data_IF_739138846330
#
_entry.id   IF_739138846330
#
_cell.length_a   1.000
_cell.length_b   1.000
_cell.length_c   1.000
_cell.angle_alpha   90.00
_cell.angle_beta   90.00
_cell.angle_gamma   90.00
#
_symmetry.space_group_name_H-M   'P 1'
#
loop_
_entity.id
_entity.type
_entity.pdbx_description
1 polymer ?
#
# COMPACT_ATOMS: atom_id res chain seq x y z
N UNK A 1 -0.43 4.28 -17.99
CA UNK A 1 -1.81 3.74 -18.51
C UNK A 1 -2.57 4.16 -20.00
N UNK A 2 -1.47 4.43 -20.47
CA UNK A 2 -1.54 4.40 -22.19
C UNK A 2 -1.08 3.58 -22.86
N UNK A 3 -0.07 2.75 -22.57
CA UNK A 3 0.79 1.91 -23.11
C UNK A 3 -0.35 0.88 -24.18
N UNK A 4 -1.14 -0.01 -24.07
CA UNK A 4 -2.08 -0.63 -24.96
C UNK A 4 -2.75 -0.35 -25.93
N UNK A 5 -3.41 0.89 -25.54
CA UNK A 5 -3.71 1.55 -26.54
C UNK A 5 -2.88 1.87 -27.94
N UNK A 6 -1.63 2.77 -27.57
CA UNK A 6 -0.61 3.04 -28.44
C UNK A 6 0.30 2.06 -28.83
N UNK A 7 0.03 0.58 -28.48
CA UNK A 7 0.71 -0.21 -28.82
C UNK A 7 -0.40 -0.88 -29.96
N UNK A 8 -1.66 -0.36 -29.98
CA UNK A 8 -2.77 -0.86 -30.68
C UNK A 8 -2.15 -0.16 -32.11
N UNK A 9 -2.35 1.26 -32.25
CA UNK A 9 -2.47 2.45 -32.49
C UNK A 9 -0.95 2.23 -33.65
N UNK A 10 -0.03 1.97 -32.89
CA UNK A 10 1.44 1.61 -33.01
C UNK A 10 1.30 0.35 -34.21
N UNK A 11 0.69 -0.56 -34.00
CA UNK A 11 0.38 -1.43 -34.56
C UNK A 11 -0.56 -1.72 -35.62
N UNK A 12 -1.09 -0.76 -35.64
CA UNK A 12 -1.97 -0.85 -37.07
C UNK A 12 -0.93 0.66 -37.80
N UNK A 13 -0.37 1.17 -37.42
CA UNK A 13 0.27 2.03 -38.08
C UNK A 13 1.38 1.34 -38.68
N UNK A 14 1.75 0.88 -38.08
CA UNK A 14 3.19 -0.54 -39.01
C UNK A 14 2.54 -1.79 -39.92
N UNK A 15 0.98 -1.89 -39.15
CA UNK A 15 0.47 -2.43 -40.38
C UNK A 15 -0.22 -1.68 -41.91
N UNK A 16 -0.31 -0.35 -41.71
CA UNK A 16 -0.67 0.37 -42.29
C UNK A 16 0.57 0.31 -43.55
N UNK A 17 1.67 0.38 -43.09
CA UNK A 17 3.19 1.29 -44.08
C UNK A 17 3.50 -0.02 -44.57
N UNK A 18 3.27 -1.44 -44.03
CA UNK A 18 4.21 -2.70 -44.32
C UNK A 18 3.38 -3.23 -45.61
N UNK A 19 2.52 -2.80 -45.66
CA UNK A 19 1.49 -3.22 -46.44
C UNK A 19 0.54 -4.73 -46.28
N UNK A 20 0.63 -5.02 -44.64
CA UNK A 20 0.40 -6.04 -44.74
C UNK A 20 -1.45 -6.44 -44.48
N UNK A 21 -1.26 -7.46 -45.31
CA UNK A 21 -2.50 -8.12 -46.17
C UNK A 21 -3.73 -8.64 -45.22
N UNK A 22 -5.19 -8.32 -45.45
CA UNK A 22 -5.73 -8.24 -44.22
C UNK A 22 -5.87 -9.56 -43.12
N UNK A 23 -5.30 -10.83 -43.49
CA UNK A 23 -4.95 -12.08 -42.98
C UNK A 23 -4.13 -11.67 -41.89
N UNK A 24 -3.18 -11.47 -42.32
CA UNK A 24 -1.93 -10.90 -40.79
C UNK A 24 -2.14 -10.36 -40.01
N UNK A 25 -3.43 -8.86 -40.33
CA UNK A 25 -3.57 -7.92 -39.59
C UNK A 25 -4.46 -8.85 -38.49
N UNK A 26 -5.65 -9.33 -39.04
CA UNK A 26 -6.73 -10.56 -37.95
C UNK A 26 -6.13 -11.22 -37.47
N UNK A 27 -4.68 -11.98 -37.65
CA UNK A 27 -4.07 -12.91 -37.22
C UNK A 27 -3.89 -12.18 -35.74
N UNK A 28 -3.03 -11.15 -36.11
CA UNK A 28 -2.30 -10.02 -35.41
C UNK A 28 -3.22 -9.55 -33.86
N UNK A 29 -4.59 -9.13 -34.36
CA UNK A 29 -5.47 -8.65 -33.98
C UNK A 29 -6.09 -9.52 -32.72
N UNK A 30 -6.53 -10.87 -33.10
CA UNK A 30 -6.46 -12.15 -31.97
C UNK A 30 -5.63 -12.13 -31.53
N UNK A 31 -4.21 -12.34 -31.91
CA UNK A 31 -3.18 -13.31 -30.82
C UNK A 31 -3.23 -12.17 -29.68
N UNK A 32 -3.22 -10.61 -29.97
CA UNK A 32 -3.04 -9.24 -29.15
C UNK A 32 -4.48 -9.96 -28.29
N UNK A 33 -5.93 -10.32 -28.65
CA UNK A 33 -6.53 -10.17 -27.89
C UNK A 33 -6.35 -11.38 -26.67
N UNK A 34 -6.19 -12.76 -27.61
CA UNK A 34 -5.63 -13.93 -26.91
C UNK A 34 -4.59 -13.59 -25.69
N UNK A 35 -3.44 -12.74 -25.96
CA UNK A 35 -2.65 -12.61 -24.89
C UNK A 35 -3.21 -11.78 -23.99
N UNK A 36 -4.05 -10.69 -24.27
CA UNK A 36 -4.72 -9.79 -22.88
C UNK A 36 -5.67 -11.13 -22.13
N UNK A 37 -6.10 -12.07 -22.15
CA UNK A 37 -6.40 -12.78 -22.11
C UNK A 37 -5.91 -13.57 -21.08
N UNK A 38 -4.83 -14.01 -20.72
CA UNK A 38 -4.19 -14.77 -20.76
C UNK A 38 -3.32 -14.27 -19.37
N UNK A 39 -3.45 -12.99 -18.98
CA UNK A 39 -3.18 -11.84 -18.48
C UNK A 39 -3.21 -12.44 -16.59
N UNK A 40 -4.11 -13.30 -16.70
CA UNK A 40 -4.37 -13.71 -15.03
C UNK A 40 -3.58 -14.72 -14.89
N UNK A 41 -2.70 -15.19 -15.87
CA UNK A 41 -1.63 -16.74 -15.50
C UNK A 41 -0.48 -15.94 -14.49
N UNK A 42 -0.35 -14.46 -14.83
CA UNK A 42 0.99 -13.53 -14.48
C UNK A 42 0.92 -13.30 -12.71
N UNK A 43 -0.28 -14.10 -12.08
CA UNK A 43 -0.50 -13.80 -10.92
C UNK A 43 0.72 -14.16 -9.87
N UNK A 44 1.36 -15.31 -9.88
CA UNK A 44 2.10 -16.23 -9.38
C UNK A 44 3.78 -15.49 -9.55
N UNK A 45 4.20 -15.35 -10.94
CA UNK A 45 4.98 -14.70 -11.46
C UNK A 45 5.34 -13.51 -9.89
N UNK A 46 3.88 -12.36 -10.25
CA UNK A 46 4.12 -11.01 -9.33
C UNK A 46 4.21 -11.32 -8.21
N UNK A 47 3.59 -12.41 -7.15
CA UNK A 47 3.54 -12.93 -6.37
C UNK A 47 5.19 -13.31 -5.70
N UNK A 48 5.83 -14.42 -6.37
CA UNK A 48 7.24 -14.88 -6.65
C UNK A 48 8.07 -13.40 -6.64
N UNK A 49 7.63 -12.60 -7.35
CA UNK A 49 8.94 -11.60 -7.98
C UNK A 49 9.12 -10.34 -7.12
N UNK A 50 7.81 -9.87 -6.66
CA UNK A 50 7.61 -8.84 -6.17
C UNK A 50 7.11 -7.76 -7.02
N UNK A 51 6.05 -6.94 -7.01
CA UNK A 51 5.78 -5.81 -7.93
C UNK A 51 6.59 -5.07 -8.73
N UNK A 52 7.97 -4.52 -7.77
CA UNK A 52 8.84 -3.50 -8.47
C UNK A 52 9.50 -4.70 -9.37
N UNK A 53 10.25 -5.93 -9.19
CA UNK A 53 10.96 -6.92 -9.94
C UNK A 53 10.47 -6.95 -10.94
N UNK A 54 8.85 -7.27 -10.96
CA UNK A 54 7.88 -7.58 -12.30
C UNK A 54 7.41 -6.37 -13.30
N UNK A 55 7.11 -5.52 -12.63
CA UNK A 55 6.91 -3.90 -13.28
C UNK A 55 8.23 -3.74 -14.62
N UNK A 56 9.35 -4.24 -14.03
CA UNK A 56 11.03 -4.27 -14.68
C UNK A 56 10.75 -5.24 -15.30
N UNK A 57 10.33 -6.17 -15.59
CA UNK A 57 9.92 -7.52 -16.44
C UNK A 57 9.42 -7.58 -17.54
N UNK A 58 8.10 -6.55 -17.19
CA UNK A 58 7.19 -5.99 -17.46
C UNK A 58 7.77 -4.68 -18.71
N UNK A 59 8.64 -4.03 -18.23
CA UNK A 59 9.62 -2.59 -19.40
C UNK A 59 10.17 -3.71 -20.30
N UNK A 60 10.82 -4.55 -19.74
CA UNK A 60 12.27 -5.20 -20.80
C UNK A 60 11.66 -5.89 -21.80
N UNK A 61 10.61 -6.80 -21.19
CA UNK A 61 9.92 -7.68 -22.69
C UNK A 61 8.56 -6.82 -23.48
N UNK A 62 7.71 -5.56 -23.08
CA UNK A 62 7.63 -4.50 -23.74
C UNK A 62 8.26 -4.56 -25.29
N UNK A 63 10.04 -3.72 -24.62
CA UNK A 63 10.46 -3.37 -25.52
C UNK A 63 11.39 -4.63 -26.00
N UNK A 64 11.78 -5.53 -26.08
CA UNK A 64 11.83 -6.64 -27.05
C UNK A 64 10.58 -7.38 -27.62
N UNK A 65 9.70 -7.06 -26.97
CA UNK A 65 8.14 -7.43 -28.41
C UNK A 65 8.38 -6.70 -29.10
N UNK A 66 8.66 -4.76 -29.02
CA UNK A 66 8.95 -3.92 -29.94
C UNK A 66 10.15 -4.06 -30.95
N UNK A 67 11.18 -4.48 -30.91
CA UNK A 67 12.59 -4.93 -31.10
C UNK A 67 12.03 -6.36 -32.25
N UNK A 68 11.41 -7.22 -31.73
CA UNK A 68 10.72 -8.61 -32.40
C UNK A 68 10.24 -8.29 -33.66
N UNK A 69 9.31 -6.94 -33.26
CA UNK A 69 8.15 -6.84 -34.44
C UNK A 69 8.62 -6.29 -35.56
N UNK A 70 9.96 -5.80 -35.13
CA UNK A 70 10.61 -4.95 -36.39
C UNK A 70 11.63 -5.65 -37.56
N UNK A 71 11.87 -7.02 -36.99
CA UNK A 71 12.13 -8.26 -37.63
C UNK A 71 11.41 -9.17 -38.33
N UNK A 72 9.66 -8.66 -38.80
CA UNK A 72 8.68 -9.72 -39.12
C UNK A 72 8.10 -10.78 -38.20
N UNK A 73 9.10 -10.67 -36.96
CA UNK A 73 8.81 -12.33 -36.57
C UNK A 73 7.72 -11.98 -35.21
N UNK A 74 6.65 -12.33 -35.95
CA UNK A 74 5.36 -11.95 -35.24
C UNK A 74 5.05 -12.92 -34.04
N UNK A 75 5.38 -13.76 -34.00
CA UNK A 75 5.11 -14.80 -33.03
C UNK A 75 6.02 -14.38 -31.22
N UNK A 76 7.11 -14.25 -31.64
CA UNK A 76 8.32 -13.51 -31.12
C UNK A 76 7.95 -12.31 -30.54
N UNK A 77 7.39 -11.51 -31.26
CA UNK A 77 7.06 -10.30 -30.75
C UNK A 77 6.03 -10.32 -30.11
N UNK A 78 5.22 -11.26 -29.66
CA UNK A 78 3.81 -11.34 -29.06
C UNK A 78 4.07 -11.57 -27.44
N UNK A 79 4.93 -12.92 -27.31
CA UNK A 79 5.45 -13.56 -26.41
C UNK A 79 5.66 -12.40 -25.17
N UNK A 80 6.57 -11.62 -25.61
CA UNK A 80 6.72 -10.25 -24.40
C UNK A 80 6.05 -9.55 -24.53
N UNK A 81 5.03 -9.24 -25.60
CA UNK A 81 3.79 -8.15 -25.24
C UNK A 81 3.01 -8.42 -24.27
N UNK A 82 2.61 -9.95 -23.73
CA UNK A 82 2.14 -10.45 -23.05
C UNK A 82 2.50 -10.24 -21.96
N UNK A 83 3.88 -10.51 -21.41
CA UNK A 83 3.98 -10.01 -20.23
C UNK A 83 4.42 -8.59 -19.98
N UNK A 84 4.38 -7.60 -20.94
CA UNK A 84 4.53 -6.08 -21.07
C UNK A 84 3.24 -5.62 -20.88
N UNK A 85 1.85 -6.25 -21.07
CA UNK A 85 0.44 -5.46 -21.31
C UNK A 85 0.12 -5.90 -19.56
N UNK A 86 0.92 -6.90 -18.62
CA UNK A 86 0.65 -6.48 -17.31
C UNK A 86 1.00 -5.64 -16.42
N UNK A 87 1.62 -4.89 -17.05
CA UNK A 87 2.06 -3.36 -15.96
C UNK A 87 0.53 -2.50 -15.65
N UNK A 88 0.24 -2.66 -16.53
CA UNK A 88 -1.11 -1.55 -16.22
C UNK A 88 -1.55 -1.84 -14.45
N UNK A 89 -1.79 -3.48 -14.63
CA UNK A 89 -2.61 -3.87 -13.15
C UNK A 89 -1.96 -3.92 -12.02
N UNK A 90 -0.49 -4.12 -12.37
CA UNK A 90 0.60 -3.87 -10.92
C UNK A 90 0.25 -2.23 -10.91
N UNK A 91 1.14 -1.67 -11.39
CA UNK A 91 1.09 -0.41 -11.57
C UNK A 91 -0.35 0.38 -10.50
N UNK A 92 -1.47 0.18 -11.09
CA UNK A 92 -2.58 0.43 -10.69
C UNK A 92 -2.78 -0.31 -9.48
N UNK A 93 -2.33 -1.23 -9.28
CA UNK A 93 -2.73 -1.76 -7.91
C UNK A 93 -1.86 -0.96 -6.53
N UNK A 94 -0.72 -0.77 -7.11
CA UNK A 94 0.24 0.22 -5.84
C UNK A 94 -0.23 1.12 -5.81
N UNK A 95 -0.35 1.97 -7.06
CA UNK A 95 -1.25 3.43 -6.86
C UNK A 95 -2.35 3.61 -6.08
N UNK A 96 -3.62 2.49 -6.08
CA UNK A 96 -4.38 2.08 -5.09
C UNK A 96 -4.33 2.30 -3.70
N UNK A 97 -3.32 1.27 -3.84
CA UNK A 97 -2.50 0.63 -2.35
C UNK A 97 -2.60 1.82 -1.54
N UNK A 98 -1.32 2.76 -2.40
CA UNK A 98 -0.84 3.55 -1.55
C UNK A 98 -1.34 4.90 -1.22
N UNK A 99 -2.71 5.36 -2.35
CA UNK A 99 -3.29 6.27 -2.19
C UNK A 99 -4.63 6.19 -0.58
N UNK A 100 -4.88 4.75 -1.02
CA UNK A 100 -5.62 3.93 0.33
C UNK A 100 -5.18 4.46 1.97
N UNK A 101 -3.66 3.99 1.59
CA UNK A 101 -2.88 4.68 2.79
C UNK A 101 -2.34 5.92 3.48
N UNK A 102 -2.75 6.60 2.52
CA UNK A 102 -2.91 8.06 2.48
C UNK A 102 -4.37 8.49 2.71
N UNK A 103 -4.90 7.94 3.24
CA UNK A 103 -6.75 8.01 3.48
C UNK A 103 -7.90 8.54 2.26
N UNK A 104 -6.98 8.61 1.40
CA UNK A 104 -7.90 8.39 -0.26
C UNK A 104 -8.95 7.46 -0.03
N UNK A 105 -10.06 7.77 -0.43
CA UNK A 105 -11.51 6.70 -0.51
C UNK A 105 -10.74 5.87 -2.30
N UNK A 106 -10.77 4.62 -2.30
CA UNK A 106 -10.65 4.09 -3.46
C UNK A 106 -11.14 4.62 -4.48
N UNK A 107 -12.96 4.77 -4.91
CA UNK A 107 -13.32 5.54 -5.96
C UNK A 107 -12.88 6.98 -6.36
N UNK A 108 -12.34 7.35 -5.06
CA UNK A 108 -12.02 8.13 -5.24
C UNK A 108 -10.31 8.65 -6.28
N UNK A 109 -9.50 7.43 -5.75
CA UNK A 109 -8.11 6.98 -6.47
C UNK A 109 -8.56 6.67 -7.87
N UNK A 110 -9.54 5.73 -8.38
CA UNK A 110 -10.02 4.97 -9.44
C UNK A 110 -10.79 6.33 -10.03
N UNK A 111 -11.27 7.19 -10.27
CA UNK A 111 -11.61 8.75 -10.95
C UNK A 111 -10.34 9.08 -10.63
N UNK A 112 -9.42 9.82 -9.78
CA UNK A 112 -8.18 10.45 -10.34
C UNK A 112 -7.27 9.71 -11.57
N UNK A 113 -7.13 8.30 -11.56
CA UNK A 113 -6.77 7.73 -12.16
C UNK A 113 -7.14 7.61 -13.64
N UNK A 114 -8.24 7.47 -13.34
CA UNK A 114 -9.00 7.73 -14.89
C UNK A 114 -8.75 9.19 -15.69
N UNK A 115 -9.18 9.87 -15.13
CA UNK A 115 -8.64 11.67 -15.54
C UNK A 115 -7.51 11.90 -15.74
N UNK A 116 -6.21 10.80 -14.64
CA UNK A 116 -4.80 11.63 -15.35
C UNK A 116 -4.12 10.94 -16.53
N UNK A 117 -4.99 9.08 -17.00
CA UNK A 117 -4.90 8.58 -17.98
C UNK A 117 -5.71 8.98 -18.88
N UNK A 118 -6.81 9.77 -18.95
CA UNK A 118 -7.15 9.96 -20.58
C UNK A 118 -6.64 11.83 -20.88
N UNK A 119 -6.29 12.99 -19.46
CA UNK A 119 -5.06 13.24 -20.16
C UNK A 119 -4.00 13.38 -20.67
N UNK A 120 -3.42 11.95 -19.92
CA UNK A 120 -2.36 11.77 -20.88
C UNK A 120 -2.60 10.91 -22.33
N UNK A 121 -3.32 10.52 -22.21
CA UNK A 121 -3.76 10.16 -23.71
C UNK A 121 -3.53 10.99 -24.65
N UNK A 122 -4.85 11.87 -24.21
CA UNK A 122 -4.92 13.62 -24.69
C UNK A 122 -3.47 14.12 -25.72
N UNK A 123 -2.33 14.20 -24.11
CA UNK A 123 -1.11 14.59 -24.52
C UNK A 123 -0.37 14.04 -25.66
N UNK A 124 -0.38 12.60 -25.12
CA UNK A 124 0.42 11.70 -25.96
C UNK A 124 0.17 11.72 -27.55
N UNK A 125 -1.24 11.76 -27.53
CA UNK A 125 -1.98 11.84 -29.25
C UNK A 125 -1.32 13.38 -29.72
N UNK A 126 -1.65 14.35 -29.10
CA UNK A 126 -0.96 15.83 -29.70
C UNK A 126 0.01 15.61 -29.68
N UNK A 127 1.16 15.58 -29.15
CA UNK A 127 2.68 15.32 -29.21
C UNK A 127 2.74 14.07 -30.71
N UNK A 128 2.25 12.97 -30.26
CA UNK A 128 2.14 12.22 -31.88
C UNK A 128 2.07 12.60 -32.83
N UNK A 129 1.10 13.16 -33.15
CA UNK A 129 0.63 14.44 -34.11
C UNK A 129 1.43 15.01 -35.01
N UNK A 130 2.16 16.12 -33.58
CA UNK A 130 3.40 17.25 -33.58
C UNK A 130 3.98 16.57 -34.29
N UNK A 131 4.88 15.28 -33.60
CA UNK A 131 6.39 14.95 -33.69
C UNK A 131 5.77 14.37 -35.42
N UNK A 132 4.39 13.65 -35.80
CA UNK A 132 4.64 12.96 -37.07
C UNK A 132 4.70 14.60 -38.24
N UNK A 133 4.23 15.47 -37.82
CA UNK A 133 3.94 16.51 -38.43
C UNK A 133 5.27 17.37 -39.05
N UNK A 134 6.14 17.00 -38.18
CA UNK A 134 7.40 17.16 -38.10
C UNK A 134 8.65 16.26 -38.95
N UNK A 135 8.39 14.74 -38.71
CA UNK A 135 9.41 13.94 -38.87
C UNK A 135 9.61 13.23 -40.49
N UNK A 136 8.39 14.48 -41.46
CA UNK A 136 8.15 14.20 -42.28
C UNK A 136 8.16 12.08 -42.75
N UNK A 137 8.99 11.74 -43.84
CA UNK A 137 8.84 9.98 -44.09
C UNK A 137 9.97 9.15 -42.57
N UNK A 138 10.13 9.84 -41.57
CA UNK A 138 11.26 8.83 -41.03
C UNK A 138 10.40 8.95 -39.60
N UNK A 139 10.15 7.07 -39.61
CA UNK A 139 8.93 6.68 -38.48
C UNK A 139 9.76 6.60 -37.29
N UNK A 140 10.96 6.50 -37.26
CA UNK A 140 11.98 5.99 -36.10
C UNK A 140 11.90 7.03 -34.77
N UNK A 141 11.72 8.60 -35.22
CA UNK A 141 10.99 9.44 -34.07
C UNK A 141 10.13 9.26 -33.46
N UNK A 142 8.96 8.57 -33.84
CA UNK A 142 7.72 8.76 -33.12
C UNK A 142 7.84 7.38 -31.97
N UNK A 143 8.33 6.27 -31.95
CA UNK A 143 9.08 5.38 -31.36
C UNK A 143 9.40 5.35 -30.08
N UNK A 144 10.49 7.04 -30.06
CA UNK A 144 11.30 7.33 -29.18
C UNK A 144 10.33 8.18 -28.15
N UNK A 145 9.64 8.89 -28.18
CA UNK A 145 9.17 10.12 -27.48
C UNK A 145 8.50 8.96 -26.36
N UNK A 146 7.21 7.84 -26.40
CA UNK A 146 6.25 7.24 -25.97
C UNK A 146 7.73 6.40 -24.66
N UNK A 147 8.83 6.28 -24.94
CA UNK A 147 9.64 5.36 -24.52
C UNK A 147 9.73 6.64 -23.43
N UNK A 148 10.86 7.57 -24.04
CA UNK A 148 11.19 8.64 -22.72
C UNK A 148 10.40 9.39 -22.25
N UNK A 149 9.12 9.23 -22.27
CA UNK A 149 7.91 9.45 -21.82
C UNK A 149 7.64 8.96 -20.44
N UNK A 150 7.79 7.45 -20.73
CA UNK A 150 7.77 6.65 -19.26
C UNK A 150 8.96 6.38 -18.65
N UNK A 151 10.15 6.74 -19.57
CA UNK A 151 11.21 6.62 -18.47
C UNK A 151 11.46 7.62 -17.72
N UNK A 152 10.78 9.36 -18.15
CA UNK A 152 10.82 10.46 -17.50
C UNK A 152 9.77 10.21 -16.42
N UNK A 153 8.83 9.57 -16.47
CA UNK A 153 7.77 9.30 -15.30
C UNK A 153 8.32 8.41 -14.48
N UNK A 154 9.43 7.20 -14.75
CA UNK A 154 9.84 6.68 -13.68
C UNK A 154 10.93 7.27 -12.86
N UNK A 155 11.53 7.72 -13.47
CA UNK A 155 12.36 8.78 -12.93
C UNK A 155 11.85 9.93 -12.06
N UNK A 156 11.16 10.39 -12.57
CA UNK A 156 10.28 10.95 -11.16
C UNK A 156 9.46 10.30 -10.09
N UNK A 157 9.31 9.16 -9.91
CA UNK A 157 8.42 8.30 -9.14
C UNK A 157 9.78 7.61 -8.43
N UNK A 158 10.94 7.39 -8.98
CA UNK A 158 11.83 7.16 -7.93
C UNK A 158 12.63 8.37 -7.37
N UNK A 159 12.42 9.40 -7.51
CA UNK A 159 12.81 10.99 -6.92
C UNK A 159 11.72 11.01 -5.56
N UNK A 160 10.78 11.08 -6.04
CA UNK A 160 9.53 10.69 -5.13
C UNK A 160 9.39 10.27 -4.20
N UNK A 161 9.87 9.06 -4.19
CA UNK A 161 10.15 7.28 -3.28
C UNK A 161 11.61 7.99 -2.87
N UNK A 162 12.68 8.29 -3.49
CA UNK A 162 14.16 9.06 -2.51
C UNK A 162 13.50 10.07 -1.80
N UNK A 163 12.84 11.33 -1.78
CA UNK A 163 12.46 12.48 -1.26
C UNK A 163 11.43 11.70 -0.10
N UNK A 164 10.50 10.76 -0.50
CA UNK A 164 9.86 10.45 0.67
C UNK A 164 10.79 9.52 1.82
N UNK A 165 11.81 9.17 0.96
CA UNK A 165 13.00 8.49 2.65
C UNK A 165 12.92 9.18 2.99
N UNK A 166 14.35 10.01 2.45
CA UNK A 166 14.56 11.47 2.70
C UNK A 166 14.10 12.10 3.24
N UNK A 167 12.93 12.54 3.31
CA UNK A 167 11.49 13.39 4.19
C UNK A 167 11.39 12.83 5.48
N UNK A 168 11.14 10.93 5.68
CA UNK A 168 11.05 10.40 6.18
C UNK A 168 12.17 10.30 7.57
N UNK A 169 13.42 10.18 6.89
CA UNK A 169 14.37 10.46 7.70
C UNK A 169 14.86 11.92 8.68
N UNK A 170 14.72 12.89 7.71
CA UNK A 170 14.56 14.13 8.12
C UNK A 170 13.02 14.37 8.67
N UNK A 171 12.11 13.98 8.89
CA UNK A 171 11.01 14.11 9.89
C UNK A 171 11.36 13.17 11.30
N UNK A 172 12.48 13.80 11.44
CA UNK A 172 13.09 12.94 12.71
C UNK A 172 12.51 12.16 13.50
N UNK A 173 12.94 11.06 13.75
CA UNK A 173 11.97 9.76 15.11
C UNK A 173 11.79 10.98 16.09
N UNK A 174 10.59 11.14 16.32
CA UNK A 174 9.64 11.77 17.06
C UNK A 174 10.11 11.05 18.35
N UNK A 175 10.09 12.10 19.47
CA UNK A 175 10.17 11.76 21.64
C UNK A 175 9.07 10.63 20.92
N UNK A 176 9.95 9.39 21.23
CA UNK A 176 8.70 8.08 21.61
C UNK A 176 9.09 7.03 20.33
N UNK A 177 9.46 6.70 19.49
CA UNK A 177 10.12 5.76 18.71
C UNK A 177 11.45 4.85 19.16
N UNK A 178 11.25 3.50 20.05
CA UNK A 178 12.44 2.90 19.92
C UNK A 178 12.68 1.92 18.98
N UNK A 179 13.86 1.56 18.95
CA UNK A 179 14.75 0.62 17.32
C UNK A 179 15.30 -0.25 18.61
N UNK A 180 14.88 -1.39 18.85
CA UNK A 180 14.77 -2.89 19.45
C UNK A 180 15.47 -3.60 18.83
N UNK A 181 16.56 -4.29 18.69
CA UNK A 181 17.35 -5.70 18.63
C UNK A 181 17.03 -6.70 19.15
N UNK A 182 16.26 -7.46 19.05
CA UNK A 182 16.18 -9.04 19.56
C UNK A 182 17.26 -10.03 18.66
N UNK A 183 17.44 -10.71 19.94
CA UNK A 183 18.58 -11.49 19.59
C UNK A 183 18.31 -12.99 18.57
N UNK A 184 18.83 -13.91 17.96
CA UNK A 184 18.10 -15.12 17.58
C UNK A 184 17.45 -15.95 18.25
N UNK A 185 16.33 -16.45 17.86
CA UNK A 185 15.69 -17.53 18.58
C UNK A 185 15.01 -18.69 17.93
N UNK A 186 14.47 -19.56 18.84
CA UNK A 186 14.33 -20.80 18.14
C UNK A 186 12.14 -20.56 18.30
N UNK A 187 12.19 -19.96 18.91
CA UNK A 187 10.85 -20.13 19.96
C UNK A 187 9.81 -18.92 18.55
N UNK A 188 8.47 -19.22 19.14
CA UNK A 188 7.70 -17.38 18.64
C UNK A 188 7.90 -16.65 19.57
N UNK A 189 7.57 -15.22 19.02
CA UNK A 189 7.75 -14.34 19.98
C UNK A 189 6.63 -13.95 20.91
N UNK A 190 5.38 -14.96 21.39
CA UNK A 190 4.65 -15.29 21.82
C UNK A 190 3.86 -13.62 22.52
N UNK A 191 3.75 -13.06 21.20
CA UNK A 191 2.84 -11.71 20.79
C UNK A 191 1.37 -12.09 20.40
N UNK A 192 0.74 -11.41 20.74
CA UNK A 192 -0.74 -11.11 20.63
C UNK A 192 -0.89 -9.90 19.51
N UNK A 193 -1.21 -9.72 18.48
CA UNK A 193 -1.33 -8.87 17.31
C UNK A 193 -2.42 -8.11 16.83
N UNK A 194 -2.55 -7.26 16.47
CA UNK A 194 -3.73 -6.60 15.82
C UNK A 194 -3.30 -5.53 14.61
N UNK A 195 -3.94 -6.26 13.93
CA UNK A 195 -3.24 -5.84 12.17
C UNK A 195 -4.64 -4.69 12.04
N UNK A 196 -4.87 -4.23 12.57
CA UNK A 196 -6.28 -3.37 12.14
C UNK A 196 -6.05 -1.84 11.49
N UNK A 197 -5.00 -1.33 11.92
CA UNK A 197 -4.36 -0.30 11.05
C UNK A 197 -3.50 -0.95 10.37
N UNK A 198 -3.76 -0.23 9.44
CA UNK A 198 -2.78 -0.74 7.93
C UNK A 198 -1.51 -0.52 7.57
N UNK A 199 -0.75 0.39 8.08
CA UNK A 199 0.69 1.18 8.66
C UNK A 199 0.91 0.46 9.77
N UNK A 200 0.57 -0.01 10.70
CA UNK A 200 1.40 -0.48 12.26
C UNK A 200 0.43 -1.68 12.61
N UNK A 201 1.39 -2.35 13.45
CA UNK A 201 0.67 -3.86 13.95
C UNK A 201 0.96 -3.21 15.96
N UNK A 202 -0.60 -3.80 16.24
CA UNK A 202 -0.67 -3.15 17.86
C UNK A 202 -0.38 -4.26 18.68
N UNK A 203 0.40 -4.87 19.70
CA UNK A 203 0.70 -5.59 20.50
C UNK A 203 -0.18 -5.40 21.22
N UNK A 204 -1.30 -6.46 21.39
CA UNK A 204 -2.32 -6.68 22.39
C UNK A 204 -2.07 -7.87 23.64
N UNK A 205 -1.46 -8.88 23.39
CA UNK A 205 -1.43 -9.33 24.55
C UNK A 205 0.55 -9.88 24.18
N UNK A 206 0.88 -9.79 25.74
CA UNK A 206 2.10 -10.67 25.95
C UNK A 206 2.12 -12.29 26.19
N UNK A 207 2.28 -13.20 25.90
CA UNK A 207 2.38 -14.79 26.82
C UNK A 207 3.25 -15.17 27.90
N UNK A 208 3.01 -15.19 28.97
CA UNK A 208 3.74 -15.45 29.62
C UNK A 208 4.64 -16.64 29.27
N UNK A 209 5.64 -16.24 29.84
CA UNK A 209 7.22 -17.59 29.75
C UNK A 209 7.40 -17.43 28.09
N UNK A 210 7.20 -16.53 27.06
CA UNK A 210 7.44 -16.41 25.97
C UNK A 210 8.68 -15.75 25.50
N UNK A 211 9.36 -16.08 24.34
CA UNK A 211 10.55 -15.34 24.15
C UNK A 211 10.50 -13.33 24.44
N UNK A 212 9.37 -12.89 24.08
CA UNK A 212 9.79 -11.54 24.45
C UNK A 212 9.15 -11.40 25.96
N UNK A 213 8.26 -12.06 26.54
CA UNK A 213 8.84 -12.15 28.39
C UNK A 213 9.88 -12.13 28.98
N UNK A 214 10.80 -13.22 28.69
CA UNK A 214 12.19 -13.37 29.39
C UNK A 214 13.40 -12.31 28.45
N UNK A 215 12.78 -11.50 26.91
CA UNK A 215 13.51 -10.50 27.16
C UNK A 215 13.06 -9.28 28.03
N UNK A 216 11.82 -9.31 28.00
CA UNK A 216 11.41 -8.26 28.94
C UNK A 216 12.03 -8.31 30.47
N UNK A 217 12.16 -9.19 30.85
CA UNK A 217 12.38 -9.41 32.54
C UNK A 217 14.07 -8.71 32.43
N UNK A 218 14.86 -9.00 31.31
CA UNK A 218 16.33 -8.73 31.63
C UNK A 218 16.28 -7.12 30.64
N UNK A 219 15.47 -7.05 30.00
CA UNK A 219 15.36 -5.29 29.19
C UNK A 219 15.45 -3.95 30.10
N UNK A 220 15.47 -3.21 30.20
CA UNK A 220 15.69 -1.95 30.52
C UNK A 220 14.27 -1.24 30.84
N UNK A 221 13.61 -0.66 31.69
CA UNK A 221 12.50 -0.47 31.33
C UNK A 221 11.98 0.58 30.12
N UNK A 222 12.87 1.60 29.30
CA UNK A 222 12.65 1.86 28.42
C UNK A 222 12.74 0.95 27.30
N UNK A 223 13.18 -0.28 26.97
CA UNK A 223 13.44 -1.08 25.78
C UNK A 223 12.22 -2.11 26.10
N UNK A 224 11.97 -2.58 27.25
CA UNK A 224 10.56 -3.59 27.59
C UNK A 224 9.40 -3.44 26.26
N UNK A 225 9.16 -4.42 25.43
CA UNK A 225 8.50 -4.23 24.80
C UNK A 225 6.40 -4.18 25.44
N UNK A 226 5.96 -4.08 25.46
CA UNK A 226 4.44 -3.51 26.25
C UNK A 226 3.41 -3.97 25.93
N UNK A 227 2.30 -4.37 26.12
CA UNK A 227 1.37 -4.08 25.94
C UNK A 227 0.57 -2.74 25.10
N UNK A 228 0.04 -2.28 24.30
CA UNK A 228 -0.24 -1.32 23.63
C UNK A 228 0.53 -0.33 22.56
N UNK A 229 1.99 -1.07 22.89
CA UNK A 229 3.03 -0.64 22.00
C UNK A 229 2.75 -0.87 20.37
N UNK A 230 3.01 -0.18 19.65
CA UNK A 230 2.77 -0.11 18.12
C UNK A 230 4.00 -0.33 17.21
N UNK A 231 4.14 -1.68 16.62
CA UNK A 231 5.26 -2.22 15.57
C UNK A 231 5.25 -1.38 14.54
N UNK A 232 6.14 -0.53 14.01
CA UNK A 232 6.19 0.38 13.35
C UNK A 232 6.82 -0.60 11.86
N UNK A 233 7.87 -0.78 12.32
CA UNK A 233 8.51 -1.49 11.12
C UNK A 233 9.22 -2.81 11.59
N UNK A 234 9.43 -4.07 11.10
CA UNK A 234 10.18 -4.86 11.33
C UNK A 234 11.35 -5.50 10.29
N UNK A 235 12.61 -5.68 10.39
CA UNK A 235 13.54 -5.88 9.22
C UNK A 235 13.56 -5.06 8.34
N UNK A 236 13.46 -3.95 8.12
CA UNK A 236 13.38 -2.33 6.86
C UNK A 236 11.88 -2.72 6.43
N UNK A 237 10.73 -3.39 7.06
CA UNK A 237 9.61 -3.42 6.56
C UNK A 237 8.56 -2.68 7.40
N UNK A 238 7.94 -1.57 6.81
CA UNK A 238 6.98 -0.79 7.42
C UNK A 238 5.96 -0.39 6.43
N UNK A 239 4.66 -0.26 7.13
CA UNK A 239 3.61 0.62 6.24
C UNK A 239 2.95 -0.42 5.92
N UNK A 240 3.19 -2.04 6.42
CA UNK A 240 2.27 -2.93 5.75
C UNK A 240 1.96 -3.83 7.06
N UNK A 241 1.19 -3.87 7.40
CA UNK A 241 0.96 -4.68 9.03
C UNK A 241 0.56 -6.11 8.74
N UNK A 242 0.01 -6.56 7.27
CA UNK A 242 0.47 -7.96 7.36
C UNK A 242 1.57 -8.38 6.92
N UNK A 243 2.45 -7.69 6.39
CA UNK A 243 4.01 -7.66 5.76
C UNK A 243 4.63 -7.86 7.00
N UNK A 244 4.49 -6.81 7.79
CA UNK A 244 5.24 -6.72 9.43
C UNK A 244 4.78 -8.02 10.11
N UNK A 245 4.04 -8.50 10.09
CA UNK A 245 3.25 -9.98 10.70
C UNK A 245 3.98 -10.82 10.29
N UNK A 246 3.83 -10.98 9.17
CA UNK A 246 4.53 -12.29 8.28
C UNK A 246 6.73 -12.38 8.81
N UNK A 247 6.92 -11.29 8.60
CA UNK A 247 7.93 -11.11 8.93
C UNK A 247 8.41 -11.22 10.51
N UNK A 248 7.59 -10.56 12.01
CA UNK A 248 7.41 -11.07 12.81
C UNK A 248 7.20 -12.95 13.02
N UNK A 249 6.51 -13.32 12.39
CA UNK A 249 6.18 -14.78 12.02
C UNK A 249 7.21 -15.85 11.60
N UNK A 250 7.90 -15.42 10.63
CA UNK A 250 9.00 -16.20 9.83
C UNK A 250 10.58 -16.26 10.06
N UNK A 251 10.66 -14.47 10.82
CA UNK A 251 12.08 -14.51 10.77
C UNK A 251 13.07 -15.11 12.53
N UNK A 252 13.57 -15.88 12.27
CA UNK A 252 14.28 -16.29 13.57
C UNK A 252 15.44 -15.80 13.75
N UNK A 253 16.50 -15.47 12.68
CA UNK A 253 18.09 -15.28 13.00
C UNK A 253 18.46 -14.14 13.69
N UNK A 254 17.66 -12.74 13.29
CA UNK A 254 17.80 -12.06 13.76
C UNK A 254 16.94 -10.41 13.54
N UNK A 255 16.23 -10.06 14.71
CA UNK A 255 15.28 -9.11 14.46
C UNK A 255 15.02 -7.54 14.59
N UNK A 256 15.03 -7.04 14.07
CA UNK A 256 14.90 -5.25 14.36
C UNK A 256 13.71 -4.88 14.25
N UNK A 257 13.18 -4.29 15.30
CA UNK A 257 11.72 -3.86 15.63
C UNK A 257 11.96 -2.17 15.60
N UNK A 258 11.22 -1.15 14.95
CA UNK A 258 10.85 0.10 15.26
C UNK A 258 9.77 -0.31 16.20
N UNK A 259 9.87 0.09 17.20
CA UNK A 259 8.31 0.88 17.85
C UNK A 259 8.05 1.88 18.56
N UNK A 260 6.91 1.78 18.88
CA UNK A 260 6.16 3.31 19.73
C UNK A 260 5.28 2.90 20.19
N UNK A 261 5.47 3.74 21.52
CA UNK A 261 4.74 3.68 23.17
C UNK A 261 3.91 4.78 22.61
N UNK A 262 2.63 4.69 22.26
CA UNK A 262 1.51 6.10 21.81
C UNK A 262 1.33 6.33 23.56
N UNK A 263 1.31 7.56 23.76
CA UNK A 263 0.70 8.25 24.51
C UNK A 263 -0.82 8.27 24.91
N UNK A 264 -0.97 8.05 25.97
CA UNK A 264 -2.64 8.27 26.40
C UNK A 264 -3.20 9.59 26.43
N UNK A 265 -4.18 9.51 25.53
CA UNK A 265 -5.19 10.76 25.41
C UNK A 265 -6.68 10.30 25.86
N UNK A 266 -7.03 11.38 27.07
CA UNK A 266 -8.03 11.78 27.38
C UNK A 266 -9.24 11.83 26.58
N UNK A 267 -10.38 11.45 26.50
CA UNK A 267 -11.30 12.29 25.78
C UNK A 267 -12.82 11.98 26.21
N UNK A 268 -13.36 12.86 27.12
CA UNK A 268 -14.81 13.00 27.53
C UNK A 268 -15.46 12.78 26.36
N UNK A 269 -15.99 11.95 26.70
CA UNK A 269 -17.82 11.82 25.69
C UNK A 269 -19.11 12.41 26.69
N UNK A 270 -19.29 13.42 25.90
CA UNK A 270 -20.43 13.73 26.42
C UNK A 270 -21.87 13.05 26.78
N UNK A 271 -23.12 13.34 27.53
CA UNK A 271 -24.04 12.95 27.61
C UNK A 271 -24.75 13.00 26.62
N UNK A 272 -25.98 12.20 26.55
CA UNK A 272 -26.93 13.15 25.39
C UNK A 272 -26.95 11.89 23.88
N UNK A 273 -27.56 13.46 22.76
CA UNK A 273 -27.56 12.90 21.44
C UNK A 273 -25.95 12.43 20.56
N UNK A 274 -25.49 12.98 21.22
CA UNK A 274 -23.60 13.35 20.70
C UNK A 274 -23.21 11.75 20.78
N UNK A 275 -23.57 11.13 22.71
CA UNK A 275 -23.39 9.94 22.74
C UNK A 275 -24.03 8.66 21.89
N UNK A 276 -24.89 9.03 21.42
CA UNK A 276 -25.49 7.95 20.53
C UNK A 276 -24.42 7.75 19.16
N UNK A 277 -24.22 9.70 18.78
CA UNK A 277 -23.53 8.90 17.13
C UNK A 277 -21.77 8.29 17.56
N UNK A 278 -21.20 8.98 19.12
CA UNK A 278 -20.06 8.07 19.43
C UNK A 278 -20.03 6.90 19.68
N UNK A 279 -21.20 6.04 20.23
CA UNK A 279 -21.23 4.81 20.40
C UNK A 279 -21.64 3.70 18.96
N UNK A 280 -22.21 4.50 18.02
CA UNK A 280 -21.67 3.96 16.56
C UNK A 280 -20.84 3.93 16.11
N UNK A 281 -19.71 4.37 16.59
CA UNK A 281 -18.42 4.37 15.80
C UNK A 281 -17.37 4.00 16.61
N UNK A 282 -17.08 3.42 18.10
CA UNK A 282 -17.04 2.25 18.70
C UNK A 282 -17.50 0.83 17.98
N UNK A 283 -16.22 0.70 17.29
CA UNK A 283 -16.65 -1.08 17.02
C UNK A 283 -15.53 -1.82 17.62
N UNK A 284 -16.95 -2.82 18.05
CA UNK A 284 -15.94 -4.15 18.83
C UNK A 284 -15.84 -5.04 17.74
N UNK A 285 -14.57 -5.32 17.29
CA UNK A 285 -14.40 -6.91 16.47
C UNK A 285 -14.46 -8.05 17.60
N UNK A 286 -14.90 -9.25 16.99
CA UNK A 286 -14.65 -10.36 17.99
C UNK A 286 -13.54 -10.82 18.50
N UNK A 287 -12.55 -10.35 17.94
CA UNK A 287 -11.30 -10.83 17.45
C UNK A 287 -9.92 -10.20 18.66
N UNK A 288 -10.37 -8.73 18.35
CA UNK A 288 -9.68 -7.77 18.69
C UNK A 288 -9.93 -7.31 20.71
N UNK A 289 -8.80 -7.30 20.87
CA UNK A 289 -8.91 -7.07 22.21
C UNK A 289 -8.58 -5.52 22.76
N UNK A 290 -9.81 -4.60 21.46
CA UNK A 290 -9.67 -3.15 21.86
C UNK A 290 -11.09 -2.74 20.97
N UNK A 291 -11.54 -1.82 21.53
CA UNK A 291 -12.36 -1.06 20.84
C UNK A 291 -11.63 -0.01 19.74
N UNK A 292 -12.25 0.04 18.77
CA UNK A 292 -11.71 1.62 17.79
C UNK A 292 -12.52 2.24 17.40
N UNK A 293 -12.17 3.14 17.08
CA UNK A 293 -13.43 4.66 16.19
C UNK A 293 -12.88 4.22 14.77
N UNK A 294 -14.13 3.89 14.51
CA UNK A 294 -14.38 3.33 12.73
C UNK A 294 -14.58 4.71 11.58
N UNK A 295 -14.81 5.70 12.51
CA UNK A 295 -14.85 7.56 11.58
C UNK A 295 -13.90 8.18 12.34
N UNK A 296 -13.42 9.16 11.69
CA UNK A 296 -13.01 10.50 13.01
C UNK A 296 -14.28 11.22 13.33
N UNK A 297 -14.63 11.88 14.54
CA UNK A 297 -15.27 12.27 14.86
C UNK A 297 -14.48 13.80 15.60
N UNK A 298 -14.53 14.84 14.91
CA UNK A 298 -13.58 15.77 15.37
C UNK A 298 -14.35 17.00 16.60
N UNK A 299 -15.56 17.01 16.68
CA UNK A 299 -16.27 17.35 17.94
C UNK A 299 -15.30 17.01 19.41
N UNK A 300 -15.00 15.62 19.11
CA UNK A 300 -14.90 14.90 20.34
C UNK A 300 -13.54 14.55 20.46
N UNK A 301 -12.55 14.93 19.17
CA UNK A 301 -11.03 14.66 19.17
C UNK A 301 -10.42 13.57 18.87
N UNK A 302 -11.25 12.26 18.31
CA UNK A 302 -11.80 10.73 17.89
C UNK A 302 -10.96 10.95 16.37
N UNK A 303 -10.31 9.91 16.15
CA UNK A 303 -9.81 10.16 14.97
C UNK A 303 -10.39 8.87 14.22
N UNK A 304 -10.18 8.48 12.96
CA UNK A 304 -10.25 6.81 12.78
C UNK A 304 -8.84 6.18 13.08
N UNK A 305 -9.65 5.22 13.57
CA UNK A 305 -8.26 3.78 14.15
C UNK A 305 -7.44 4.03 15.44
N UNK A 306 -8.78 5.08 16.59
CA UNK A 306 -8.02 5.63 17.60
C UNK A 306 -8.49 4.39 18.42
N UNK A 307 -7.73 3.67 19.11
CA UNK A 307 -7.95 2.73 20.08
C UNK A 307 -8.53 2.93 21.44
N UNK A 308 -9.35 2.72 22.35
CA UNK A 308 -9.80 2.98 23.95
C UNK A 308 -9.17 1.87 24.69
N UNK A 309 -7.83 2.03 25.47
CA UNK A 309 -7.46 0.98 26.11
C UNK A 309 -7.95 1.31 27.95
N UNK A 310 -8.45 2.54 28.14
CA UNK A 310 -9.95 3.02 29.87
C UNK A 310 -10.69 3.67 29.18
N UNK A 311 -11.64 3.26 29.73
CA UNK A 311 -12.74 4.13 30.09
C UNK A 311 -13.15 4.02 32.08
N UNK A 312 -13.57 5.75 32.13
CA UNK A 312 -13.91 6.15 33.38
C UNK A 312 -12.74 5.65 34.43
N UNK A 313 -10.93 5.54 34.15
CA UNK A 313 -10.22 5.42 34.89
C UNK A 313 -10.17 3.70 35.24
N UNK A 314 -10.84 3.20 35.10
CA UNK A 314 -10.63 1.58 34.84
C UNK A 314 -9.39 1.12 33.76
N UNK A 315 -8.69 0.71 34.59
CA UNK A 315 -7.13 0.14 33.44
C UNK A 315 -7.47 -1.59 32.94
N UNK A 316 -8.95 -1.52 33.18
CA UNK A 316 -9.51 -3.28 32.71
C UNK A 316 -8.66 -4.02 31.55
N UNK A 317 -8.66 -5.41 31.09
CA UNK A 317 -8.98 -5.83 29.84
C UNK A 317 -10.14 -4.74 28.85
N UNK A 318 -9.56 -4.93 27.92
CA UNK A 318 -10.52 -3.75 26.72
C UNK A 318 -12.17 -4.41 27.12
N UNK A 319 -12.41 -5.66 27.10
CA UNK A 319 -13.32 -6.74 27.08
C UNK A 319 -13.99 -5.73 27.66
N UNK A 320 -13.52 -5.95 29.27
CA UNK A 320 -14.25 -4.77 30.26
C UNK A 320 -14.68 -3.22 30.63
N UNK A 321 -13.76 -2.49 29.39
CA UNK A 321 -13.94 -1.70 29.04
C UNK A 321 -14.52 -1.11 28.04
N UNK A 322 -15.03 -1.79 26.91
CA UNK A 322 -16.02 -2.21 26.18
C UNK A 322 -17.20 -2.37 26.61
N UNK A 323 -17.50 -3.32 27.72
CA UNK A 323 -18.86 -3.27 28.29
C UNK A 323 -18.95 -2.44 29.38
N UNK A 324 -18.41 -1.72 30.12
CA UNK A 324 -18.62 -0.73 30.95
C UNK A 324 -18.63 0.46 30.04
N UNK A 325 -18.43 0.81 29.21
CA UNK A 325 -18.44 1.85 28.25
C UNK A 325 -19.82 1.98 27.02
N UNK A 326 -20.12 0.51 26.65
CA UNK A 326 -21.49 0.16 26.17
C UNK A 326 -22.50 0.54 27.32
N UNK A 327 -22.05 0.01 28.70
CA UNK A 327 -23.25 0.38 29.59
C UNK A 327 -23.27 2.13 30.23
N UNK A 328 -22.53 2.41 30.04
CA UNK A 328 -22.32 3.92 30.40
C UNK A 328 -23.23 4.78 28.85
N UNK A 329 -22.86 4.27 28.36
CA UNK A 329 -23.21 4.73 26.65
C UNK A 329 -24.89 4.55 26.92
N UNK A 330 -25.33 3.13 26.92
CA UNK A 330 -26.51 2.96 27.31
C UNK A 330 -27.82 4.03 28.37
N UNK A 331 -26.85 4.16 29.34
CA UNK A 331 -27.27 4.99 30.16
C UNK A 331 -27.48 6.55 30.05
N UNK A 332 -26.96 6.94 29.13
CA UNK A 332 -26.58 8.01 28.63
C UNK A 332 -25.62 8.79 29.68
N UNK A 333 -25.08 8.32 30.28
CA UNK A 333 -24.20 9.31 30.66
C UNK A 333 -22.89 9.65 30.82
N UNK A 334 -21.97 10.87 30.96
CA UNK A 334 -20.72 11.33 30.52
C UNK A 334 -19.71 10.19 30.95
N UNK A 335 -18.85 9.92 30.09
CA UNK A 335 -17.43 9.03 30.01
C UNK A 335 -16.00 9.43 29.74
N UNK A 336 -15.45 9.57 30.09
CA UNK A 336 -14.28 9.65 30.13
C UNK A 336 -13.26 8.31 29.32
N UNK A 337 -13.14 8.77 28.44
CA UNK A 337 -12.20 7.16 27.88
C UNK A 337 -11.00 7.42 27.92
N UNK A 338 -10.28 6.94 27.63
CA UNK A 338 -8.72 6.85 27.24
C UNK A 338 -7.95 6.02 26.06
N UNK A 339 -7.89 7.11 24.63
CA UNK A 339 -7.05 6.68 23.83
C UNK A 339 -5.72 6.56 23.41
N UNK A 340 -5.28 5.93 22.53
CA UNK A 340 -3.78 5.52 22.18
C UNK A 340 -4.30 5.89 20.63
N UNK A 341 -3.12 6.34 20.00
CA UNK A 341 -3.07 6.72 18.43
C UNK A 341 -1.59 5.99 17.72
N UNK A 342 -1.55 5.53 16.62
CA UNK A 342 -0.28 5.30 15.86
C UNK A 342 -0.18 6.25 15.33
N UNK A 343 1.24 6.43 15.31
CA UNK A 343 2.09 8.29 15.15
C UNK A 343 1.79 9.30 15.95
N UNK A 344 2.81 9.94 16.31
CA UNK A 344 3.19 10.99 17.11
C UNK A 344 2.40 12.65 16.26
N UNK A 345 1.47 13.05 16.85
CA UNK A 345 0.69 13.87 16.56
C UNK A 345 1.02 15.75 16.61
N UNK A 346 2.42 15.67 16.68
CA UNK A 346 3.19 17.48 16.99
C UNK A 346 3.94 17.72 15.41
N UNK A 347 3.63 17.05 14.35
CA UNK A 347 4.16 17.80 13.54
C UNK A 347 3.12 18.86 12.66
#
# INVERSE_FOLDING_TARGET
MVEGKVLQEQATWVQLKLNWQGGSANLWTSAHGLALSASSWCGPLLRRWGEHRFLVACHVSSCLGFLCMRRTWLWWGLVPLLLGSQRRLVSASWLLQEACRAGLGRGEVVGLMATLRAASEGVISLLSKLAFQRSGDAPASIFLLPSALILLAETVRMRLVLHAEEGRQLLGVGQGFRRLELPPRREPLGLGLDLLDPAAVQICSIAEGSFVDRHNESAAEEDKIKVGDFILRANGTFGEADAIADILQSERRSLTLTLQRPARRRVSLPAGKEQAAASSLLLSLPESVTLYASRSLASLGLRRHDRVCAADGSSACAVRSAAELRQALERGEACDISIVRPGSEEA
#
